data_IF_278387512622
#
_entry.id   IF_278387512622
#
_cell.length_a   1.000
_cell.length_b   1.000
_cell.length_c   1.000
_cell.angle_alpha   90.00
_cell.angle_beta   90.00
_cell.angle_gamma   90.00
#
_symmetry.space_group_name_H-M   'P 1'
#
loop_
_entity.id
_entity.type
_entity.pdbx_description
1 polymer ?
#
# COMPACT_ATOMS: atom_id res chain seq x y z
N UNK A 1 11.53 19.48 19.15
CA UNK A 1 9.93 19.63 18.75
C UNK A 1 10.06 18.15 18.59
N UNK A 2 9.48 17.54 18.86
CA UNK A 2 8.84 16.15 18.94
C UNK A 2 8.65 15.24 17.39
N UNK A 3 8.96 14.68 16.72
CA UNK A 3 8.96 13.89 15.61
C UNK A 3 6.69 13.21 15.68
N UNK A 4 6.33 13.43 14.92
CA UNK A 4 4.91 12.47 14.93
C UNK A 4 5.35 11.12 14.32
N UNK A 5 4.28 10.56 15.20
CA UNK A 5 4.30 9.48 14.52
C UNK A 5 3.26 9.08 13.09
N UNK A 6 3.13 9.00 12.17
CA UNK A 6 2.55 9.41 11.08
C UNK A 6 2.05 7.89 10.32
N UNK A 7 0.81 8.03 10.02
CA UNK A 7 0.01 6.58 9.07
C UNK A 7 -0.42 7.06 7.71
N UNK A 8 -0.33 5.95 7.13
CA UNK A 8 -1.23 5.96 5.54
C UNK A 8 -1.63 4.72 5.72
N UNK A 9 -3.02 4.79 4.90
CA UNK A 9 -3.79 3.69 4.38
C UNK A 9 -4.17 3.75 3.17
N UNK A 10 -3.91 2.60 2.24
CA UNK A 10 -4.12 2.54 0.80
C UNK A 10 -4.75 1.32 0.76
N UNK A 11 -5.68 1.55 -0.39
CA UNK A 11 -5.74 0.16 -0.80
C UNK A 11 -5.84 -0.11 -1.99
N UNK A 12 -5.50 -0.94 -2.79
CA UNK A 12 -5.41 -1.06 -4.30
C UNK A 12 -6.79 -1.84 -5.04
N UNK A 13 -6.85 -1.60 -6.21
CA UNK A 13 -8.05 -1.64 -7.41
C UNK A 13 -7.35 -2.00 -8.35
N UNK A 14 -6.88 -3.26 -9.15
CA UNK A 14 -6.38 -2.90 -10.27
C UNK A 14 -5.27 -2.57 -10.40
N UNK A 15 -4.58 -1.76 -11.13
CA UNK A 15 -3.41 -0.73 -11.01
C UNK A 15 -3.82 1.22 -10.34
N UNK A 16 -5.06 1.12 -9.74
CA UNK A 16 -5.16 2.05 -8.79
C UNK A 16 -4.99 1.99 -7.32
N UNK A 17 -5.13 3.18 -6.84
CA UNK A 17 -3.99 3.23 -5.18
C UNK A 17 -5.42 3.91 -4.85
N UNK A 18 -6.03 4.05 -3.60
CA UNK A 18 -7.09 4.50 -3.13
C UNK A 18 -6.36 5.26 -1.43
N UNK A 19 -6.10 6.34 -1.68
CA UNK A 19 -5.76 7.11 0.02
C UNK A 19 -7.39 7.01 0.69
N UNK A 20 -7.52 6.04 1.67
CA UNK A 20 -8.17 5.94 2.33
C UNK A 20 -8.06 6.18 4.32
N UNK A 21 -7.13 6.63 4.38
CA UNK A 21 -6.59 6.93 6.01
C UNK A 21 -5.67 7.55 6.19
N UNK A 22 -5.32 8.77 6.78
CA UNK A 22 -4.15 9.41 6.75
C UNK A 22 -4.11 9.72 8.03
N UNK A 23 -3.05 10.21 8.60
CA UNK A 23 -3.00 10.83 10.10
C UNK A 23 -1.62 10.97 10.88
N UNK A 24 -1.20 11.47 11.76
CA UNK A 24 -0.01 11.35 12.57
C UNK A 24 -0.57 11.62 14.02
N UNK A 25 0.29 11.15 15.15
CA UNK A 25 0.06 11.36 16.84
C UNK A 25 1.70 11.59 16.87
N UNK A 26 1.18 12.65 18.42
CA UNK A 26 2.80 12.90 19.10
C UNK A 26 2.22 12.07 20.47
N UNK A 27 2.34 10.99 20.37
CA UNK A 27 2.17 10.28 21.97
C UNK A 27 3.19 9.20 21.91
N UNK A 28 4.16 9.34 21.14
CA UNK A 28 5.71 8.58 20.86
C UNK A 28 5.16 7.08 21.63
N UNK A 29 5.93 6.13 21.68
CA UNK A 29 5.54 4.22 21.73
C UNK A 29 4.85 4.42 23.28
N UNK A 30 3.48 5.19 23.30
CA UNK A 30 2.40 5.09 24.37
C UNK A 30 2.04 4.18 23.76
N UNK A 31 1.17 3.39 25.28
CA UNK A 31 0.20 2.77 25.01
C UNK A 31 -1.04 3.07 24.23
N UNK A 32 -1.22 4.60 24.71
CA UNK A 32 -2.17 5.05 23.56
C UNK A 32 -2.16 5.20 21.74
N UNK A 33 -0.90 5.66 21.62
CA UNK A 33 -0.64 5.80 20.46
C UNK A 33 -0.40 4.52 19.88
N UNK A 34 -0.31 3.10 20.56
CA UNK A 34 -0.38 2.02 19.76
C UNK A 34 -2.04 1.78 19.38
N UNK A 35 -1.96 2.05 20.78
CA UNK A 35 -3.98 1.67 20.36
C UNK A 35 -4.40 2.59 19.28
N UNK A 36 -4.38 3.64 19.29
CA UNK A 36 -4.77 4.69 18.47
C UNK A 36 -4.49 3.41 16.38
N UNK A 37 -3.18 3.24 16.30
CA UNK A 37 -2.57 2.77 15.25
C UNK A 37 -3.27 1.36 14.69
N UNK A 38 -4.15 0.47 16.15
CA UNK A 38 -4.45 -0.60 16.21
C UNK A 38 -6.09 -0.45 15.85
N UNK A 39 -6.55 0.64 16.33
CA UNK A 39 -8.15 0.88 15.85
C UNK A 39 -8.43 1.81 14.75
N UNK A 40 -7.04 2.41 13.84
CA UNK A 40 -7.44 3.29 12.56
C UNK A 40 -7.39 1.38 11.46
N UNK A 41 -6.21 0.68 12.00
CA UNK A 41 -5.81 -0.25 10.96
C UNK A 41 -7.36 -1.45 11.03
N UNK A 42 -8.17 -1.53 12.40
CA UNK A 42 -9.14 -2.36 12.44
C UNK A 42 -10.01 -1.96 11.84
N UNK A 43 -10.31 -0.29 11.91
CA UNK A 43 -11.56 0.29 11.18
C UNK A 43 -11.34 0.27 9.43
N UNK A 44 -9.94 0.08 8.55
CA UNK A 44 -9.67 0.07 7.47
C UNK A 44 -9.83 -1.48 7.16
N UNK A 45 -9.45 -2.32 7.68
CA UNK A 45 -9.09 -3.60 7.69
C UNK A 45 -8.13 -4.09 6.83
N UNK A 46 -7.06 -3.37 7.66
CA UNK A 46 -5.51 -3.54 7.13
C UNK A 46 -5.20 -4.85 7.56
N UNK A 47 -4.54 -5.67 6.46
CA UNK A 47 -3.96 -7.06 6.12
C UNK A 47 -2.81 -6.80 6.28
N UNK A 48 -1.71 -5.17 6.33
CA UNK A 48 -0.57 -5.43 5.95
C UNK A 48 -0.14 -4.42 6.80
N UNK A 49 0.77 -4.76 7.44
CA UNK A 49 1.65 -2.99 7.89
C UNK A 49 3.16 -2.99 7.41
N UNK A 50 3.54 -1.69 7.21
CA UNK A 50 4.90 -1.38 7.18
C UNK A 50 5.34 -0.30 7.63
N UNK A 51 6.30 -0.89 9.11
CA UNK A 51 6.81 -0.12 9.72
C UNK A 51 8.44 0.18 8.95
N UNK A 52 8.43 1.67 8.57
CA UNK A 52 10.28 1.94 8.80
C UNK A 52 11.06 1.65 9.91
N UNK A 53 12.28 1.02 9.97
CA UNK A 53 13.22 0.24 10.61
C UNK A 53 14.66 1.34 11.06
N UNK A 54 14.28 2.46 10.58
CA UNK A 54 15.71 3.33 10.43
C UNK A 54 15.77 4.42 11.58
N UNK A 55 14.57 4.04 12.64
CA UNK A 55 15.60 4.76 13.96
C UNK A 55 14.60 3.19 15.43
N UNK A 56 15.65 2.67 15.67
CA UNK A 56 15.49 2.17 17.09
C UNK A 56 15.39 0.82 16.45
N UNK A 57 16.31 0.05 15.68
CA UNK A 57 16.53 -0.96 15.52
C UNK A 57 15.29 -2.31 15.79
N UNK A 58 13.95 -1.98 15.21
CA UNK A 58 13.10 -2.18 15.68
C UNK A 58 12.75 -2.09 16.84
N UNK A 59 12.91 -1.60 17.79
CA UNK A 59 12.37 -1.34 18.80
C UNK A 59 10.75 -1.27 18.66
N UNK A 60 10.10 -0.16 17.72
CA UNK A 60 9.06 0.03 17.49
C UNK A 60 7.85 -0.75 17.18
N UNK A 61 8.87 -1.96 16.12
CA UNK A 61 8.04 -3.09 15.92
C UNK A 61 7.85 -3.84 16.84
N UNK A 62 9.09 -4.39 17.55
CA UNK A 62 8.26 -4.90 18.47
C UNK A 62 7.46 -4.73 19.91
N UNK A 63 7.58 -3.42 20.56
CA UNK A 63 6.21 -2.38 20.64
C UNK A 63 5.04 -2.51 20.19
N UNK A 64 4.77 -3.07 18.75
CA UNK A 64 3.84 -2.95 17.90
C UNK A 64 2.94 -4.26 18.17
N UNK A 65 3.67 -4.94 17.50
CA UNK A 65 3.21 -6.31 17.18
C UNK A 65 2.44 -6.94 18.68
N UNK A 66 2.48 -6.78 19.81
CA UNK A 66 1.54 -7.33 20.70
C UNK A 66 -0.13 -6.57 20.48
N UNK A 67 0.16 -6.00 19.77
CA UNK A 67 -1.36 -5.10 19.58
C UNK A 67 -1.98 -5.66 18.29
N UNK A 68 -1.62 -6.17 17.79
CA UNK A 68 -1.95 -6.99 16.30
C UNK A 68 -1.86 -8.57 16.61
N UNK A 69 -2.32 -8.90 17.26
CA UNK A 69 -2.65 -10.13 17.67
C UNK A 69 -4.31 -10.86 17.85
N UNK A 70 -4.30 -12.46 17.56
CA UNK A 70 -5.97 -12.83 17.61
C UNK A 70 -6.40 -12.58 18.79
N UNK A 71 -5.43 -12.55 20.08
CA UNK A 71 -6.06 -12.46 21.81
C UNK A 71 -6.43 -10.62 21.26
N UNK A 72 -6.15 -9.69 20.77
CA UNK A 72 -6.39 -8.45 20.96
C UNK A 72 -7.95 -7.70 19.56
N UNK A 73 -7.96 -8.99 19.01
CA UNK A 73 -9.08 -8.96 18.45
C UNK A 73 -8.80 -8.31 16.50
N UNK A 74 -7.76 -8.49 16.51
CA UNK A 74 -7.26 -8.04 15.04
C UNK A 74 -5.37 -8.37 15.00
N UNK A 75 -5.56 -9.37 13.84
CA UNK A 75 -4.10 -9.47 13.52
C UNK A 75 -3.89 -9.58 12.31
N UNK A 76 -2.93 -9.22 11.93
CA UNK A 76 -2.13 -8.43 10.35
C UNK A 76 -0.53 -8.68 10.26
N UNK A 77 -0.12 -8.94 9.08
CA UNK A 77 0.82 -8.92 8.88
C UNK A 77 2.38 -7.75 9.10
N UNK A 78 2.98 -7.56 9.93
CA UNK A 78 3.89 -6.22 10.07
C UNK A 78 5.52 -6.29 9.29
N UNK A 79 5.90 -6.47 8.81
CA UNK A 79 6.99 -6.28 7.90
C UNK A 79 7.77 -4.83 8.75
N UNK A 80 8.90 -4.99 8.33
CA UNK A 80 10.15 -3.64 8.89
C UNK A 80 10.47 -3.29 7.32
N UNK A 81 11.05 -2.06 7.00
CA UNK A 81 11.36 -1.81 6.16
C UNK A 81 12.20 -0.97 6.07
N UNK A 82 13.53 -0.58 5.42
CA UNK A 82 14.64 -0.14 5.58
C UNK A 82 15.05 1.02 4.35
N UNK A 83 15.27 1.80 4.30
CA UNK A 83 15.64 2.84 3.20
C UNK A 83 16.57 3.45 3.34
N UNK A 84 17.89 3.47 2.50
CA UNK A 84 19.23 3.81 2.45
C UNK A 84 19.37 5.15 1.12
N UNK A 85 18.35 5.56 1.20
CA UNK A 85 18.60 6.79 -0.59
C UNK A 85 17.79 7.99 0.13
N UNK A 86 18.24 8.69 -0.46
CA UNK A 86 17.79 10.25 -0.05
C UNK A 86 16.30 10.42 -0.15
N UNK A 87 15.68 10.58 1.19
CA UNK A 87 14.31 10.61 1.83
C UNK A 87 13.68 11.35 0.33
N UNK A 88 13.61 12.67 0.53
CA UNK A 88 12.81 13.21 -0.23
C UNK A 88 12.93 12.60 -2.41
N UNK A 89 14.17 12.25 -2.61
CA UNK A 89 14.08 11.44 -4.30
C UNK A 89 13.38 10.59 -3.74
N UNK A 90 13.34 9.57 -2.92
CA UNK A 90 12.84 8.76 -2.88
C UNK A 90 10.83 9.02 -2.74
N UNK A 91 10.46 9.89 -2.03
CA UNK A 91 9.56 9.96 -2.38
C UNK A 91 8.62 10.52 -3.30
N UNK A 92 10.04 11.53 -4.28
CA UNK A 92 9.42 11.90 -5.29
C UNK A 92 9.13 10.83 -6.75
N UNK A 93 10.11 10.00 -6.72
CA UNK A 93 10.52 8.87 -7.96
C UNK A 93 9.22 8.08 -7.07
N UNK A 94 8.75 7.82 -6.34
CA UNK A 94 7.21 6.84 -6.04
C UNK A 94 5.98 7.84 -6.58
N UNK A 95 6.12 8.55 -5.92
CA UNK A 95 4.91 9.19 -6.13
C UNK A 95 4.39 10.32 -7.32
N UNK A 96 5.44 10.79 -7.95
CA UNK A 96 5.53 11.80 -9.45
C UNK A 96 4.65 10.71 -10.29
N UNK A 97 5.04 9.60 -10.69
CA UNK A 97 4.51 8.71 -11.59
C UNK A 97 3.28 8.05 -11.45
N UNK A 98 3.02 8.10 -10.13
CA UNK A 98 1.71 7.69 -9.93
C UNK A 98 0.80 8.96 -10.16
N UNK A 99 1.31 9.91 -9.80
CA UNK A 99 0.51 11.00 -9.63
C UNK A 99 -0.34 11.37 -10.93
N UNK A 100 0.96 11.49 -11.70
CA UNK A 100 1.00 11.62 -13.06
C UNK A 100 0.19 10.79 -14.17
N UNK A 101 -0.06 9.81 -13.92
CA UNK A 101 -0.61 8.62 -14.42
C UNK A 101 -2.05 8.65 -13.41
N UNK A 102 -2.50 9.51 -13.18
CA UNK A 102 -3.63 9.35 -12.05
C UNK A 102 -4.20 8.45 -11.45
N UNK A 103 -3.06 7.71 -11.05
CA UNK A 103 -3.68 6.05 -10.10
C UNK A 103 -3.79 6.30 -8.86
N UNK A 104 -3.45 7.64 -8.23
CA UNK A 104 -4.04 7.86 -6.47
C UNK A 104 -5.35 8.85 -6.40
N UNK A 105 -6.08 7.45 -6.08
CA UNK A 105 -7.26 8.46 -5.52
C UNK A 105 -7.56 8.77 -4.41
N UNK A 106 -8.36 9.71 -3.82
CA UNK A 106 -7.88 10.45 -3.15
C UNK A 106 -9.69 10.10 -2.18
N UNK A 107 -10.19 9.67 -1.15
CA UNK A 107 -11.62 9.97 -0.85
C UNK A 107 -11.54 11.23 -0.28
N UNK A 108 -12.72 12.03 -0.06
CA UNK A 108 -12.94 13.82 -0.20
C UNK A 108 -12.73 13.92 1.49
N UNK A 109 -13.42 12.67 2.21
CA UNK A 109 -13.55 12.75 3.57
C UNK A 109 -12.02 12.79 4.36
N UNK A 110 -10.86 12.02 3.60
CA UNK A 110 -9.61 12.44 3.92
C UNK A 110 -9.39 13.52 3.65
N UNK A 111 -9.20 14.41 2.70
CA UNK A 111 -9.01 15.66 2.18
C UNK A 111 -9.71 16.55 3.40
N UNK A 112 -10.75 16.65 3.74
CA UNK A 112 -11.61 17.28 4.89
C UNK A 112 -11.17 17.54 6.32
N UNK A 113 -10.56 15.54 6.55
CA UNK A 113 -9.70 15.31 7.55
C UNK A 113 -8.45 16.07 7.84
N UNK A 114 -7.73 15.90 6.58
CA UNK A 114 -6.51 16.84 6.83
C UNK A 114 -6.46 17.82 7.16
N UNK A 115 -7.23 18.54 6.52
CA UNK A 115 -7.63 19.96 6.46
C UNK A 115 -7.69 20.29 8.14
N UNK A 116 -9.23 19.77 8.59
CA UNK A 116 -9.61 19.87 10.03
C UNK A 116 -8.56 19.59 11.39
N UNK A 117 -7.85 18.45 11.22
CA UNK A 117 -6.63 17.84 11.65
C UNK A 117 -5.67 19.58 12.14
N UNK A 118 -5.40 19.95 10.52
CA UNK A 118 -3.89 21.01 10.27
C UNK A 118 -4.75 21.81 11.02
N UNK A 119 -5.96 22.44 10.88
CA UNK A 119 -6.59 23.82 11.70
C UNK A 119 -6.40 23.74 13.14
N UNK A 120 -6.44 22.44 13.59
CA UNK A 120 -6.84 21.98 15.19
C UNK A 120 -4.65 22.46 15.90
N UNK A 121 -4.13 21.56 14.87
CA UNK A 121 -2.60 22.27 15.33
C UNK A 121 -1.76 23.70 15.03
N UNK A 122 -2.97 24.45 13.77
CA UNK A 122 -2.37 26.16 13.93
C UNK A 122 -2.88 26.80 14.78
N UNK A 123 -3.95 26.13 15.33
CA UNK A 123 -4.49 27.04 16.94
C UNK A 123 -3.71 26.78 18.24
N UNK A 124 -2.63 25.90 17.94
CA UNK A 124 -1.77 24.89 19.38
C UNK A 124 0.05 25.25 19.07
N UNK A 125 0.20 25.40 17.54
CA UNK A 125 1.63 24.95 16.76
C UNK A 125 2.32 26.50 16.05
N UNK A 126 3.13 26.74 15.82
CA UNK A 126 3.91 27.61 15.13
C UNK A 126 3.77 26.23 13.92
N UNK A 127 3.81 26.81 12.79
CA UNK A 127 3.90 26.09 11.18
C UNK A 127 2.80 24.89 11.32
N UNK A 128 1.58 24.18 12.58
CA UNK A 128 1.02 23.79 12.60
C UNK A 128 0.52 23.22 10.78
N UNK A 129 -0.05 23.90 10.02
CA UNK A 129 -0.12 23.60 8.26
C UNK A 129 1.14 22.69 7.74
N UNK A 130 2.32 22.53 8.66
CA UNK A 130 2.85 21.96 7.65
C UNK A 130 2.96 19.94 8.18
N UNK A 131 2.38 19.81 8.96
CA UNK A 131 2.08 18.74 9.19
C UNK A 131 0.60 18.14 8.57
N UNK A 132 0.44 19.00 7.67
CA UNK A 132 -0.60 18.63 6.79
C UNK A 132 -0.48 17.70 5.70
N UNK A 133 -0.54 16.48 5.31
CA UNK A 133 -0.20 15.60 3.92
C UNK A 133 -0.16 16.35 2.72
N UNK A 134 -1.56 16.89 2.49
CA UNK A 134 -1.33 17.76 1.10
C UNK A 134 -0.82 18.92 1.09
N UNK A 135 -0.37 19.44 1.95
CA UNK A 135 0.70 20.52 2.07
C UNK A 135 1.78 19.97 1.55
N UNK A 136 2.34 18.65 2.22
CA UNK A 136 4.03 18.65 2.26
C UNK A 136 3.91 17.86 0.75
N UNK A 137 3.32 17.17 0.13
CA UNK A 137 2.74 17.00 -1.25
C UNK A 137 2.72 17.56 -2.46
N UNK A 138 2.34 19.27 -1.81
CA UNK A 138 2.74 20.16 -2.86
C UNK A 138 3.58 20.68 -2.57
N UNK A 139 4.47 21.25 -1.49
CA UNK A 139 6.02 21.60 -1.36
C UNK A 139 6.73 20.84 -1.35
N UNK A 140 7.07 20.05 -1.33
CA UNK A 140 8.62 18.54 -1.25
C UNK A 140 9.09 18.83 -2.40
N UNK A 141 10.37 19.00 -2.79
CA UNK A 141 11.41 19.32 -3.51
C UNK A 141 12.73 18.33 -3.14
N UNK A 142 13.15 18.22 -4.95
CA UNK A 142 14.14 17.46 -4.72
C UNK A 142 15.39 17.43 -3.88
N UNK A 143 15.40 18.90 -3.04
CA UNK A 143 16.51 19.55 -2.06
C UNK A 143 16.18 18.70 -0.91
N UNK A 144 16.92 18.67 -0.20
CA UNK A 144 16.96 18.11 1.10
C UNK A 144 16.71 19.26 2.47
N UNK A 145 16.05 18.36 3.06
CA UNK A 145 15.36 19.52 3.83
C UNK A 145 13.96 20.41 3.61
N UNK A 146 13.38 19.74 1.99
CA UNK A 146 12.80 20.80 1.66
C UNK A 146 11.39 21.31 2.48
N UNK A 147 11.35 20.19 3.44
CA UNK A 147 10.24 20.39 4.18
C UNK A 147 10.19 20.08 5.76
N UNK A 148 9.44 21.29 6.63
CA UNK A 148 10.12 21.04 8.06
C UNK A 148 9.32 19.50 8.55
N UNK A 149 8.21 19.43 8.13
CA UNK A 149 7.76 17.93 8.68
C UNK A 149 7.20 17.10 6.96
N UNK A 150 7.84 15.86 7.42
CA UNK A 150 7.67 15.35 5.99
C UNK A 150 7.07 13.51 6.69
N UNK A 151 6.80 13.15 7.45
CA UNK A 151 6.47 12.25 8.32
C UNK A 151 5.26 11.62 7.34
N UNK A 152 4.46 12.47 7.41
CA UNK A 152 2.89 11.89 6.27
C UNK A 152 3.14 11.57 5.21
N UNK A 153 3.50 12.49 4.00
CA UNK A 153 4.24 12.22 2.70
C UNK A 153 5.43 11.05 2.40
N UNK A 154 6.05 10.84 3.65
CA UNK A 154 7.24 9.57 3.68
C UNK A 154 5.89 8.23 3.92
N UNK A 155 5.52 8.36 5.03
CA UNK A 155 5.00 7.28 5.47
C UNK A 155 3.16 7.03 4.30
N UNK A 156 3.01 7.68 2.93
CA UNK A 156 2.61 7.80 1.63
C UNK A 156 3.21 6.72 1.16
N UNK A 157 4.17 7.45 0.71
CA UNK A 157 5.38 7.05 -0.27
C UNK A 157 5.81 6.06 0.22
N UNK A 158 5.86 5.13 1.18
CA UNK A 158 6.42 3.97 1.69
C UNK A 158 5.12 2.85 1.30
N UNK A 159 3.93 3.18 1.72
CA UNK A 159 2.94 2.29 1.41
C UNK A 159 2.93 2.15 -0.26
N UNK A 160 2.96 3.22 -0.97
CA UNK A 160 3.04 3.14 -2.28
C UNK A 160 4.08 2.46 -3.32
N UNK A 161 5.03 2.66 -2.81
CA UNK A 161 6.09 1.75 -2.91
C UNK A 161 5.99 0.10 -2.71
N UNK A 162 5.54 -0.27 -1.90
CA UNK A 162 5.16 -1.64 -1.49
C UNK A 162 3.79 -1.80 -2.60
N UNK A 163 3.08 -1.29 -2.74
CA UNK A 163 1.89 -2.13 -4.03
C UNK A 163 2.50 -1.66 -5.21
N UNK A 164 3.25 -0.93 -5.63
CA UNK A 164 4.30 -0.89 -6.73
C UNK A 164 5.19 -2.27 -6.81
N UNK A 165 5.79 -2.33 -5.86
CA UNK A 165 6.58 -3.62 -5.53
C UNK A 165 5.78 -4.89 -6.34
N UNK A 166 4.78 -4.85 -5.42
CA UNK A 166 3.73 -6.11 -5.65
C UNK A 166 2.84 -6.33 -6.61
N UNK A 167 2.60 -5.10 -7.57
CA UNK A 167 2.06 -5.36 -8.93
C UNK A 167 3.26 -5.40 -9.81
N UNK A 168 4.39 -5.04 -9.57
CA UNK A 168 5.40 -5.90 -10.03
C UNK A 168 5.76 -7.28 -10.53
N UNK A 169 5.69 -7.65 -8.77
CA UNK A 169 5.81 -8.92 -8.55
C UNK A 169 4.67 -9.86 -9.46
N UNK A 170 3.86 -9.43 -9.61
CA UNK A 170 2.21 -10.03 -10.07
C UNK A 170 2.41 -9.88 -11.64
N UNK A 171 3.02 -9.08 -12.38
CA UNK A 171 3.09 -8.94 -13.79
C UNK A 171 4.27 -10.09 -13.95
N UNK A 172 5.56 -9.83 -13.13
CA UNK A 172 6.21 -11.21 -13.70
C UNK A 172 5.83 -12.67 -13.66
N UNK A 173 5.15 -12.62 -12.80
CA UNK A 173 4.69 -14.55 -12.26
C UNK A 173 3.98 -14.32 -13.76
N UNK A 174 3.05 -13.41 -14.29
CA UNK A 174 1.85 -13.76 -15.90
C UNK A 174 2.60 -14.00 -16.59
N UNK A 175 3.80 -13.31 -16.93
CA UNK A 175 5.13 -13.20 -17.71
C UNK A 175 5.12 -14.42 -18.07
N UNK A 176 5.74 -14.92 -16.71
CA UNK A 176 6.84 -16.36 -16.43
C UNK A 176 5.66 -17.47 -16.81
N UNK A 177 4.17 -17.50 -16.83
CA UNK A 177 3.12 -18.41 -16.57
C UNK A 177 3.45 -18.25 -17.92
N UNK A 178 3.03 -17.72 -18.70
CA UNK A 178 2.82 -17.31 -20.26
C UNK A 178 4.02 -17.52 -20.74
N UNK A 179 5.02 -17.02 -20.91
CA UNK A 179 6.08 -18.09 -21.51
C UNK A 179 6.21 -19.86 -21.50
N UNK A 180 5.88 -20.36 -19.97
CA UNK A 180 5.84 -21.56 -19.97
C UNK A 180 4.83 -22.52 -20.65
N UNK A 181 3.70 -21.84 -20.63
CA UNK A 181 2.18 -22.11 -21.76
C UNK A 181 2.78 -22.32 -23.42
N UNK A 182 3.69 -21.36 -23.66
CA UNK A 182 4.10 -21.05 -25.05
C UNK A 182 4.99 -22.26 -25.44
N UNK A 183 6.14 -22.25 -24.26
CA UNK A 183 7.13 -23.94 -24.31
C UNK A 183 6.04 -25.02 -24.42
N UNK A 184 5.14 -25.46 -23.58
CA UNK A 184 4.53 -26.27 -23.52
C UNK A 184 3.40 -26.83 -24.60
N UNK A 185 3.24 -25.54 -25.62
CA UNK A 185 2.69 -25.44 -26.70
C UNK A 185 3.52 -26.46 -27.85
N UNK A 186 5.16 -25.62 -27.68
CA UNK A 186 5.67 -25.56 -28.76
C UNK A 186 6.33 -27.33 -28.61
N UNK A 187 6.47 -27.76 -27.68
CA UNK A 187 6.78 -29.18 -27.17
C UNK A 187 5.80 -30.11 -27.67
N UNK A 188 4.67 -29.92 -27.72
CA UNK A 188 3.15 -30.69 -27.96
C UNK A 188 3.23 -30.87 -29.69
N UNK A 189 3.69 -29.64 -30.25
CA UNK A 189 3.97 -29.65 -31.73
C UNK A 189 5.00 -30.55 -31.93
N UNK A 190 6.07 -30.11 -31.35
CA UNK A 190 7.23 -31.60 -31.31
C UNK A 190 7.34 -32.78 -31.21
N UNK A 191 6.23 -32.95 -30.32
CA UNK A 191 5.97 -34.58 -29.75
C UNK A 191 5.39 -35.40 -31.24
N UNK A 192 4.96 -34.19 -31.94
CA UNK A 192 3.62 -34.74 -33.25
C UNK A 192 2.67 -34.84 -32.93
N UNK A 193 2.24 -34.51 -31.85
CA UNK A 193 0.44 -34.28 -31.61
C UNK A 193 0.07 -32.83 -31.91
N UNK A 194 -0.52 -33.25 -33.37
CA UNK A 194 -0.84 -32.91 -34.60
C UNK A 194 -2.22 -32.36 -34.46
N UNK A 195 -3.37 -32.52 -33.37
CA UNK A 195 -4.49 -32.39 -33.21
C UNK A 195 -4.28 -30.79 -32.73
N UNK A 196 -4.74 -30.21 -33.45
CA UNK A 196 -5.23 -28.63 -33.12
C UNK A 196 -6.14 -28.38 -32.24
N UNK A 197 -7.25 -29.11 -31.72
CA UNK A 197 -8.32 -29.30 -30.82
C UNK A 197 -7.50 -29.64 -29.59
N UNK A 198 -6.48 -30.38 -29.11
CA UNK A 198 -5.99 -30.39 -27.79
C UNK A 198 -4.89 -29.01 -27.90
N UNK A 199 -4.77 -28.53 -28.78
CA UNK A 199 -3.68 -27.35 -28.34
C UNK A 199 -4.68 -26.18 -27.73
N UNK A 200 -6.09 -25.83 -28.76
CA UNK A 200 -7.24 -25.19 -28.42
C UNK A 200 -7.63 -25.19 -27.01
N UNK A 201 -7.79 -26.69 -26.35
CA UNK A 201 -8.22 -26.96 -25.40
C UNK A 201 -6.90 -26.69 -24.09
N UNK A 202 -5.75 -27.13 -24.58
CA UNK A 202 -5.18 -26.61 -23.19
C UNK A 202 -4.75 -24.82 -23.40
N UNK A 203 -4.70 -23.82 -24.39
CA UNK A 203 -4.80 -22.68 -24.48
C UNK A 203 -6.23 -22.39 -23.92
N UNK A 204 -7.11 -22.72 -23.81
CA UNK A 204 -8.64 -22.37 -23.11
C UNK A 204 -8.57 -23.13 -22.14
N UNK A 205 -7.76 -24.23 -21.59
CA UNK A 205 -8.01 -24.11 -20.11
C UNK A 205 -6.75 -23.42 -19.17
N UNK A 206 -5.94 -23.36 -19.80
CA UNK A 206 -5.12 -22.08 -18.57
C UNK A 206 -6.01 -20.77 -18.87
N UNK A 207 -6.02 -20.73 -19.84
CA UNK A 207 -7.30 -19.27 -19.76
C UNK A 207 -8.50 -19.04 -18.70
N UNK A 208 -9.28 -20.49 -18.75
CA UNK A 208 -10.00 -20.93 -17.87
C UNK A 208 -9.67 -20.71 -16.77
N UNK A 209 -9.03 -21.33 -16.30
CA UNK A 209 -7.97 -21.24 -14.77
C UNK A 209 -7.95 -20.14 -14.55
N UNK A 210 -6.70 -19.05 -15.00
CA UNK A 210 -7.31 -17.74 -14.77
C UNK A 210 -8.15 -17.13 -14.58
N UNK A 211 -9.02 -17.34 -15.34
CA UNK A 211 -10.41 -16.91 -15.11
C UNK A 211 -11.33 -17.19 -14.19
N UNK A 212 -11.24 -18.58 -13.66
CA UNK A 212 -11.97 -19.28 -12.17
C UNK A 212 -11.35 -19.06 -11.11
N UNK A 213 -9.94 -18.65 -11.03
CA UNK A 213 -8.69 -18.37 -9.80
C UNK A 213 -9.19 -16.77 -9.59
N UNK A 214 -9.35 -15.84 -11.17
CA UNK A 214 -10.04 -14.83 -10.61
C UNK A 214 -11.60 -14.38 -10.39
N UNK A 215 -12.14 -15.50 -10.63
CA UNK A 215 -13.89 -15.09 -10.78
C UNK A 215 -13.91 -16.46 -9.05
N UNK A 216 -13.12 -17.15 -8.56
CA UNK A 216 -13.18 -17.60 -7.38
C UNK A 216 -13.17 -17.10 -6.05
N UNK A 217 -13.03 -16.24 -6.67
CA UNK A 217 -13.20 -14.91 -5.09
C UNK A 217 -14.22 -14.72 -4.86
N UNK A 218 -15.34 -15.09 -6.02
CA UNK A 218 -16.84 -14.33 -6.22
C UNK A 218 -17.83 -15.85 -6.05
N UNK A 219 -17.39 -17.21 -5.45
CA UNK A 219 -18.13 -18.23 -5.37
C UNK A 219 -18.54 -19.09 -4.17
N UNK A 220 -18.32 -18.21 -2.86
CA UNK A 220 -18.88 -19.29 -1.92
C UNK A 220 -19.32 -18.34 -1.02
N UNK A 221 -20.28 -17.19 -1.20
CA UNK A 221 -20.78 -16.58 0.05
C UNK A 221 -21.54 -15.66 -0.67
N UNK A 222 -22.09 -15.78 -1.88
CA UNK A 222 -23.43 -14.96 -2.10
C UNK A 222 -23.49 -13.47 -1.91
N UNK A 223 -22.28 -12.74 -1.76
CA UNK A 223 -22.57 -11.42 -1.94
C UNK A 223 -21.87 -10.80 -2.72
N UNK A 224 -23.24 -10.31 -3.50
CA UNK A 224 -22.97 -9.49 -4.82
C UNK A 224 -22.58 -7.92 -3.87
N UNK A 225 -21.59 -7.66 -4.86
CA UNK A 225 -20.80 -6.13 -4.82
C UNK A 225 -21.64 -5.45 -5.84
N UNK A 226 -22.19 -4.82 -4.75
CA UNK A 226 -22.56 -3.75 -5.53
C UNK A 226 -21.67 -2.32 -5.93
N UNK A 227 -21.24 -2.06 -7.19
CA UNK A 227 -20.77 -0.61 -7.61
C UNK A 227 -21.43 0.55 -6.73
N UNK A 228 -20.66 1.37 -5.89
CA UNK A 228 -20.44 2.27 -5.49
C UNK A 228 -19.74 3.20 -5.88
#
# INVERSE_FOLDING_TARGET
MKDECAWCVLKSQGVNLFLVSEGGHRLGYSDLGMQTLQEEAQKHKVNYILVESNFGDGMFTQLLRPWFTEEKGYACTIEEVRSNKQKELRIIDTLEPLLNQHRIIVDRKVIERDYQDTQELIGTLENGFAYSLFYQLTHITKDRGSLVHDDRVDAFAGCAAKFVELMSADQDVLIENNKQADIDAECLVFLGDTDTSALDLVAMGHRAKIVVEKLGMAGKNGKKWVNV
#
